data_IF_592680401020
#
_entry.id   IF_592680401020
#
_cell.length_a   1.000
_cell.length_b   1.000
_cell.length_c   1.000
_cell.angle_alpha   90.00
_cell.angle_beta   90.00
_cell.angle_gamma   90.00
#
_symmetry.space_group_name_H-M   'P 1'
#
loop_
_entity.id
_entity.type
_entity.pdbx_description
1 polymer ?
#
# COMPACT_ATOMS: atom_id res chain seq x y z
N UNK A 1 39.61 19.44 -28.18
CA UNK A 1 38.44 19.38 -26.81
C UNK A 1 38.29 17.97 -26.83
N UNK A 2 39.05 17.55 -26.18
CA UNK A 2 38.61 15.80 -26.05
C UNK A 2 38.05 15.99 -24.29
N UNK A 3 36.63 15.73 -24.37
CA UNK A 3 35.70 15.74 -23.12
C UNK A 3 36.01 14.53 -22.37
N UNK A 4 36.55 14.07 -21.60
CA UNK A 4 36.84 12.67 -21.02
C UNK A 4 35.55 12.02 -20.82
N UNK A 5 35.16 11.35 -20.94
CA UNK A 5 34.20 10.27 -20.01
C UNK A 5 34.71 9.92 -19.09
N UNK A 6 33.79 10.71 -18.06
CA UNK A 6 33.81 9.73 -16.73
C UNK A 6 33.46 8.94 -16.40
N UNK A 7 34.26 8.25 -16.42
CA UNK A 7 34.01 6.61 -16.08
C UNK A 7 33.18 6.30 -15.29
N UNK A 8 31.84 5.93 -15.19
CA UNK A 8 31.34 4.88 -14.22
C UNK A 8 32.36 4.13 -13.29
N UNK A 9 32.43 4.67 -12.23
CA UNK A 9 33.51 3.97 -10.71
C UNK A 9 31.82 2.71 -10.78
N UNK A 10 32.47 1.85 -11.08
CA UNK A 10 31.96 0.62 -10.51
C UNK A 10 31.73 0.35 -9.28
N UNK A 11 30.89 0.97 -7.81
CA UNK A 11 30.66 1.07 -6.64
C UNK A 11 30.33 -0.26 -6.09
N UNK A 12 31.45 -1.33 -5.49
CA UNK A 12 31.37 -2.21 -5.07
C UNK A 12 30.68 -2.23 -3.54
N UNK A 13 29.62 -2.90 -3.56
CA UNK A 13 28.41 -2.95 -1.95
C UNK A 13 28.58 -4.05 -1.65
N UNK A 14 28.71 -4.00 -0.64
CA UNK A 14 28.79 -4.92 0.44
C UNK A 14 27.36 -5.51 1.06
N UNK A 15 26.43 -6.36 0.85
CA UNK A 15 25.42 -6.81 1.41
C UNK A 15 24.60 -8.47 1.99
N UNK A 16 24.28 -8.55 3.30
CA UNK A 16 24.06 -10.36 3.62
C UNK A 16 23.00 -10.10 2.87
N UNK A 17 22.87 -11.70 2.12
CA UNK A 17 21.57 -12.16 1.76
C UNK A 17 20.82 -13.08 2.68
N UNK A 18 19.84 -12.94 3.03
CA UNK A 18 18.97 -13.85 3.80
C UNK A 18 18.14 -15.03 2.65
N UNK A 19 18.34 -15.91 2.77
CA UNK A 19 17.31 -17.22 1.84
C UNK A 19 16.47 -18.08 3.00
N UNK A 20 15.04 -17.80 3.05
CA UNK A 20 14.23 -18.32 4.05
C UNK A 20 13.33 -19.10 3.14
N UNK A 21 12.47 -19.94 3.68
CA UNK A 21 11.43 -20.28 2.93
C UNK A 21 9.90 -19.58 3.31
N UNK A 22 9.47 -19.61 1.61
CA UNK A 22 7.74 -18.94 1.94
C UNK A 22 7.03 -19.32 3.35
N UNK A 23 6.51 -18.64 4.58
CA UNK A 23 5.65 -18.59 4.84
C UNK A 23 4.27 -19.20 4.45
N UNK A 24 4.03 -19.03 2.88
CA UNK A 24 2.91 -19.50 1.99
C UNK A 24 2.68 -20.38 0.91
N UNK A 25 4.14 -21.05 0.55
CA UNK A 25 4.15 -21.86 0.17
C UNK A 25 5.52 -22.92 0.19
N UNK A 26 5.65 -23.74 0.71
CA UNK A 26 6.38 -24.44 1.92
C UNK A 26 8.13 -24.90 0.51
N UNK A 27 7.08 -25.02 -0.62
CA UNK A 27 8.12 -25.84 -1.92
C UNK A 27 8.89 -24.32 -2.48
N UNK A 28 8.34 -23.20 -2.39
CA UNK A 28 9.30 -21.63 -2.47
C UNK A 28 10.48 -21.18 -1.75
N UNK A 29 11.16 -20.62 -1.83
CA UNK A 29 12.07 -19.80 -0.98
C UNK A 29 12.50 -18.49 -1.61
N UNK A 30 12.56 -17.58 -0.59
CA UNK A 30 12.30 -15.66 -0.72
C UNK A 30 13.77 -15.78 -0.47
N UNK A 31 14.52 -14.74 -1.06
CA UNK A 31 15.62 -14.35 -0.84
C UNK A 31 15.54 -13.04 -0.80
N UNK A 32 15.91 -11.59 0.75
CA UNK A 32 15.70 -10.66 1.05
C UNK A 32 17.62 -10.34 0.60
N UNK A 33 17.89 -9.08 0.59
CA UNK A 33 19.19 -8.36 1.00
C UNK A 33 18.70 -7.46 2.00
N UNK A 34 19.72 -7.12 3.14
CA UNK A 34 20.18 -6.48 3.96
C UNK A 34 21.08 -6.05 4.54
N UNK A 35 21.39 -4.71 4.67
CA UNK A 35 22.46 -4.53 4.97
C UNK A 35 22.71 -4.48 6.74
N UNK A 36 21.73 -5.46 7.66
CA UNK A 36 22.23 -6.13 8.83
C UNK A 36 22.53 -7.19 8.67
N UNK A 37 23.67 -7.41 9.94
CA UNK A 37 23.71 -9.01 10.15
C UNK A 37 22.81 -9.46 11.06
N UNK A 38 21.67 -10.67 10.65
CA UNK A 38 21.31 -11.17 10.96
C UNK A 38 21.61 -12.75 11.58
N UNK A 39 21.08 -13.20 12.41
CA UNK A 39 21.82 -14.89 12.50
C UNK A 39 20.59 -15.78 12.20
N UNK A 40 21.33 -16.58 11.16
CA UNK A 40 20.05 -17.51 11.07
C UNK A 40 18.72 -17.89 11.47
N UNK A 41 19.02 -17.78 13.14
CA UNK A 41 18.32 -18.56 14.05
C UNK A 41 16.80 -17.55 13.81
N UNK A 42 17.47 -16.30 13.62
CA UNK A 42 16.45 -14.85 13.47
C UNK A 42 15.85 -14.53 11.80
N UNK A 43 16.75 -14.88 11.11
CA UNK A 43 16.48 -14.76 9.75
C UNK A 43 15.16 -15.16 9.05
N UNK A 44 14.09 -16.22 9.86
CA UNK A 44 12.85 -16.38 9.40
C UNK A 44 11.87 -15.02 10.06
N UNK A 45 12.03 -14.80 11.55
CA UNK A 45 11.08 -13.90 12.05
C UNK A 45 10.97 -12.33 11.27
N UNK A 46 12.28 -11.83 11.12
CA UNK A 46 12.98 -11.13 10.50
C UNK A 46 12.13 -10.32 9.33
N UNK A 47 12.23 -11.86 8.52
CA UNK A 47 11.61 -11.41 7.16
C UNK A 47 10.04 -11.79 7.09
N UNK A 48 9.37 -12.22 8.43
CA UNK A 48 8.18 -12.13 8.57
C UNK A 48 7.50 -10.98 8.68
N UNK A 49 8.33 -10.15 9.72
CA UNK A 49 8.26 -8.45 10.16
C UNK A 49 8.16 -7.99 8.48
N UNK A 50 9.14 -7.83 8.06
CA UNK A 50 9.84 -7.36 6.64
C UNK A 50 8.04 -7.88 5.72
N UNK A 51 7.90 -8.92 5.82
CA UNK A 51 6.87 -9.15 4.84
C UNK A 51 5.87 -8.22 5.01
N UNK A 52 5.63 -7.38 6.35
CA UNK A 52 4.06 -6.72 6.64
C UNK A 52 4.48 -5.33 5.98
N UNK A 53 5.70 -5.06 5.34
CA UNK A 53 5.74 -3.85 4.64
C UNK A 53 5.16 -4.48 3.38
N UNK A 54 4.79 -5.14 2.71
CA UNK A 54 3.86 -5.63 1.68
C UNK A 54 2.34 -5.00 2.23
N UNK A 55 1.96 -4.83 3.36
CA UNK A 55 0.37 -4.56 3.40
C UNK A 55 0.46 -2.62 3.37
N UNK A 56 1.07 -2.20 3.81
CA UNK A 56 1.42 -0.75 2.51
C UNK A 56 0.87 -0.74 1.20
N UNK A 57 1.91 -1.69 0.69
CA UNK A 57 1.70 -1.81 -0.73
C UNK A 57 -0.18 -2.45 -1.41
N UNK A 58 -0.49 -3.28 -0.67
CA UNK A 58 -1.98 -4.11 -0.15
C UNK A 58 -3.37 -2.72 0.31
N UNK A 59 -2.21 -1.56 1.05
CA UNK A 59 -3.47 -0.56 1.50
C UNK A 59 -3.71 0.22 0.11
N UNK A 60 -2.18 0.99 -0.70
CA UNK A 60 -2.46 1.75 -1.50
C UNK A 60 -3.21 0.83 -2.53
N UNK A 61 -2.95 -0.41 -2.86
CA UNK A 61 -4.27 -0.71 -3.88
C UNK A 61 -6.11 -0.53 -3.86
N UNK A 62 -5.63 -0.42 -2.55
CA UNK A 62 -7.46 -0.56 -2.11
C UNK A 62 -7.36 1.06 -1.91
N UNK A 63 -6.42 1.94 -1.85
CA UNK A 63 -6.72 3.93 -2.14
C UNK A 63 -6.80 3.92 -3.65
N UNK A 64 -6.03 3.14 -4.57
CA UNK A 64 -5.92 3.50 -5.63
C UNK A 64 -8.04 3.43 -6.22
N UNK A 65 -8.45 2.47 -5.80
CA UNK A 65 -9.39 2.40 -6.35
C UNK A 65 -10.59 3.85 -6.00
N UNK A 66 -10.39 4.51 -4.89
CA UNK A 66 -10.71 5.75 -4.96
C UNK A 66 -10.41 6.69 -5.82
N UNK A 67 -9.39 6.51 -6.65
CA UNK A 67 -8.55 7.40 -7.03
C UNK A 67 -9.10 8.18 -8.58
N UNK A 68 -9.98 9.58 -8.56
CA UNK A 68 -10.48 9.68 -9.44
C UNK A 68 -9.37 10.01 -10.30
N UNK A 69 -9.15 8.85 -12.04
CA UNK A 69 -8.62 9.09 -12.93
C UNK A 69 -9.20 10.83 -13.72
N UNK A 70 -8.11 11.63 -13.28
CA UNK A 70 -8.06 13.29 -14.19
C UNK A 70 -7.14 12.86 -15.29
N UNK A 71 -7.55 13.54 -16.24
CA UNK A 71 -6.59 13.25 -17.76
C UNK A 71 -6.09 15.42 -17.86
N UNK A 72 -6.46 15.65 -16.37
CA UNK A 72 -6.10 17.51 -16.54
C UNK A 72 -4.15 17.53 -16.00
N UNK A 73 -3.70 18.86 -16.90
CA UNK A 73 -2.42 18.96 -16.63
C UNK A 73 -2.19 19.97 -16.09
N UNK A 74 -3.04 20.41 -14.74
CA UNK A 74 -2.84 21.27 -14.10
C UNK A 74 -2.44 20.61 -12.77
N UNK A 75 -2.03 20.85 -12.17
CA UNK A 75 -1.09 20.47 -10.78
C UNK A 75 -1.84 20.97 -9.28
N UNK A 76 -2.69 21.53 -9.76
CA UNK A 76 -3.08 22.08 -8.53
C UNK A 76 -4.79 21.04 -8.44
N UNK A 77 -5.23 20.45 -9.67
CA UNK A 77 -6.58 20.00 -9.67
C UNK A 77 -5.60 17.92 -9.29
N UNK A 78 -4.70 17.72 -9.85
CA UNK A 78 -4.48 16.57 -9.58
C UNK A 78 -4.19 16.30 -7.66
N UNK A 79 -3.38 17.18 -7.27
CA UNK A 79 -3.28 17.41 -5.48
C UNK A 79 -4.68 17.62 -4.86
N UNK A 80 -5.42 18.36 -5.36
CA UNK A 80 -6.93 18.43 -5.27
C UNK A 80 -6.94 16.66 -5.19
N UNK A 81 -7.66 16.24 -5.98
CA UNK A 81 -8.38 15.02 -6.53
C UNK A 81 -7.52 13.65 -5.46
N UNK A 82 -6.34 13.84 -5.29
CA UNK A 82 -5.10 12.97 -4.65
C UNK A 82 -5.72 13.24 -3.16
N UNK A 83 -6.04 14.72 -2.54
CA UNK A 83 -6.41 14.78 -1.33
C UNK A 83 -7.39 14.68 -0.86
N UNK A 84 -8.66 14.76 -2.02
CA UNK A 84 -10.14 14.60 -1.65
C UNK A 84 -10.70 12.48 -1.87
N UNK A 85 -9.50 11.96 -2.47
CA UNK A 85 -9.30 10.73 -2.62
C UNK A 85 -8.94 9.93 -1.09
N UNK A 86 -7.66 10.71 -0.77
CA UNK A 86 -7.34 10.46 1.10
C UNK A 86 -8.72 11.03 1.86
N UNK A 87 -9.33 12.02 1.95
CA UNK A 87 -10.63 12.44 2.25
C UNK A 87 -11.59 11.19 2.46
N UNK A 88 -12.07 11.15 1.33
CA UNK A 88 -13.24 9.84 1.26
C UNK A 88 -12.72 8.61 1.48
N UNK A 89 -11.39 7.89 1.57
CA UNK A 89 -11.09 6.93 2.46
C UNK A 89 -11.12 7.03 3.86
N UNK A 90 -10.69 8.39 4.46
CA UNK A 90 -10.89 8.63 6.04
C UNK A 90 -12.61 8.57 6.42
N UNK A 91 -13.18 8.96 5.46
CA UNK A 91 -14.54 9.05 5.68
C UNK A 91 -15.21 7.70 5.63
N UNK A 92 -14.50 6.69 4.70
CA UNK A 92 -15.35 5.17 4.51
C UNK A 92 -15.02 4.36 5.39
N UNK A 93 -13.95 4.92 6.49
CA UNK A 93 -13.28 4.15 7.44
C UNK A 93 -14.02 4.51 8.73
N UNK A 94 -13.85 6.32 8.65
CA UNK A 94 -15.25 6.50 9.87
C UNK A 94 -16.77 6.02 10.31
N UNK A 95 -17.22 5.81 8.76
CA UNK A 95 -18.87 5.37 8.76
C UNK A 95 -18.05 3.65 8.84
N UNK A 96 -17.41 2.74 8.64
CA UNK A 96 -17.62 1.39 9.59
C UNK A 96 -17.04 1.71 10.61
N UNK A 97 -16.39 2.50 11.22
CA UNK A 97 -16.34 2.28 12.49
C UNK A 97 -17.31 3.11 13.38
N UNK A 98 -18.34 3.96 12.55
CA UNK A 98 -19.60 4.32 13.27
C UNK A 98 -20.49 3.05 13.41
N UNK A 99 -20.47 2.54 12.11
CA UNK A 99 -21.56 1.36 11.91
C UNK A 99 -21.45 0.41 12.77
N UNK A 100 -19.53 -0.33 12.72
CA UNK A 100 -19.56 -1.47 13.42
C UNK A 100 -19.79 -1.22 15.59
N UNK A 101 -19.48 0.42 15.61
CA UNK A 101 -19.92 0.64 17.41
C UNK A 101 -21.44 0.51 17.09
N UNK A 102 -22.12 1.12 16.42
CA UNK A 102 -23.70 0.62 16.50
C UNK A 102 -24.22 -0.69 16.53
N UNK A 103 -23.52 -1.17 15.38
CA UNK A 103 -24.16 -2.89 15.00
C UNK A 103 -23.68 -3.60 16.46
N UNK A 104 -22.54 -3.52 17.20
CA UNK A 104 -22.02 -4.08 18.11
C UNK A 104 -21.31 -5.36 17.55
N UNK A 105 -20.55 -5.47 16.12
CA UNK A 105 -19.84 -6.60 15.28
C UNK A 105 -18.33 -5.63 15.80
N UNK A 106 -17.70 -7.21 15.84
CA UNK A 106 -15.84 -7.18 16.21
C UNK A 106 -15.46 -6.21 14.06
N UNK A 107 -14.30 -5.43 14.52
CA UNK A 107 -13.85 -4.43 13.56
C UNK A 107 -13.17 -5.59 12.50
N UNK A 108 -13.34 -6.80 12.45
CA UNK A 108 -12.48 -7.66 11.56
C UNK A 108 -12.24 -7.48 9.77
N UNK A 109 -13.75 -7.01 9.66
CA UNK A 109 -14.16 -6.51 7.81
C UNK A 109 -14.80 -5.43 8.06
N UNK A 110 -14.61 -5.08 6.91
CA UNK A 110 -15.26 -3.74 6.81
C UNK A 110 -16.75 -4.29 6.33
N UNK A 111 -17.68 -3.82 6.83
CA UNK A 111 -19.12 -4.12 6.95
C UNK A 111 -19.69 -2.79 5.61
N UNK A 112 -19.65 -2.28 5.14
CA UNK A 112 -19.21 -1.87 3.75
C UNK A 112 -17.94 -1.45 3.48
N UNK A 113 -18.02 -2.47 2.05
CA UNK A 113 -16.90 -2.61 1.16
C UNK A 113 -17.12 -1.35 0.63
N UNK A 114 -15.47 -0.47 0.01
CA UNK A 114 -15.13 0.30 -0.36
C UNK A 114 -16.30 0.76 -2.07
N UNK A 115 -16.55 -0.65 -2.56
CA UNK A 115 -17.27 -0.20 -3.88
C UNK A 115 -18.86 -0.39 -3.51
N UNK A 116 -19.64 -0.39 -2.45
CA UNK A 116 -20.91 -0.20 -1.92
C UNK A 116 -21.21 1.14 -1.34
N UNK A 117 -20.22 1.62 -0.77
CA UNK A 117 -19.41 3.36 -0.16
C UNK A 117 -19.48 4.47 -1.71
N UNK A 118 -19.11 3.93 -2.86
CA UNK A 118 -18.90 4.11 -3.79
C UNK A 118 -20.27 4.65 -4.76
N UNK A 119 -21.14 3.16 -4.52
CA UNK A 119 -22.60 3.30 -5.06
C UNK A 119 -23.44 4.10 -4.49
N UNK A 120 -23.49 3.52 -3.05
CA UNK A 120 -24.14 5.10 -2.23
C UNK A 120 -23.79 6.38 -2.25
N UNK A 121 -22.78 6.85 -2.49
CA UNK A 121 -22.39 8.14 -2.82
C UNK A 121 -23.03 8.33 -3.94
N UNK A 122 -22.77 7.74 -5.43
CA UNK A 122 -23.06 7.62 -6.26
C UNK A 122 -25.05 8.01 -6.65
N UNK A 123 -25.07 7.25 -5.93
CA UNK A 123 -27.04 7.09 -5.29
C UNK A 123 -27.28 8.37 -5.00
N UNK A 124 -26.84 8.76 -3.83
CA UNK A 124 -27.33 10.37 -3.39
C UNK A 124 -26.78 11.16 -4.23
N UNK A 125 -25.80 11.24 -5.01
CA UNK A 125 -26.24 12.48 -6.62
C UNK A 125 -27.14 12.16 -7.22
N UNK A 126 -27.78 11.10 -7.42
CA UNK A 126 -29.15 11.12 -8.81
C UNK A 126 -29.86 11.43 -7.73
N UNK A 127 -30.01 11.98 -6.62
CA UNK A 127 -31.10 11.87 -5.54
C UNK A 127 -31.47 14.04 -5.72
N UNK A 128 -30.55 14.50 -6.60
CA UNK A 128 -30.58 15.94 -6.39
C UNK A 128 -31.41 15.78 -8.29
N UNK A 129 -32.40 15.31 -8.24
CA UNK A 129 -33.25 15.58 -8.99
C UNK A 129 -35.04 15.88 -9.28
#
# INVERSE_FOLDING_TARGET
STSARKGLLKKEVEFNLLIVRSNRDAEKKVAFATNVSIEAKHAQEFCDNYSKRWGIETSYRVKEEFRIKTVSKDFRIRLFFFLFSVCLYNLWVLVNMIVSLVARISFGKPLITAKLFGTLIYAFQIDYG
#
